data_IF_402933858777
#
_entry.id   IF_402933858777
#
_cell.length_a   1.000
_cell.length_b   1.000
_cell.length_c   1.000
_cell.angle_alpha   90.00
_cell.angle_beta   90.00
_cell.angle_gamma   90.00
#
_symmetry.space_group_name_H-M   'P 1'
#
loop_
_entity.id
_entity.type
_entity.pdbx_description
1 polymer ?
#
# COMPACT_ATOMS: atom_id res chain seq x y z
N UNK A 1 -3.35 54.02 -28.95
CA UNK A 1 -4.09 52.41 -28.31
C UNK A 1 -3.00 52.45 -27.24
N UNK A 2 -3.30 52.73 -26.52
CA UNK A 2 -2.28 51.46 -24.84
C UNK A 2 -2.61 50.47 -24.98
N UNK A 3 -1.05 49.75 -25.19
CA UNK A 3 -1.34 48.31 -24.65
C UNK A 3 -0.87 47.65 -23.16
N UNK A 4 -1.51 47.72 -21.71
CA UNK A 4 -1.42 47.38 -20.74
C UNK A 4 -0.73 45.85 -20.96
N UNK A 5 0.63 45.71 -20.90
CA UNK A 5 1.16 44.80 -20.54
C UNK A 5 1.14 44.55 -18.67
N UNK A 6 0.39 43.59 -18.57
CA UNK A 6 -0.09 43.19 -17.14
C UNK A 6 1.19 42.29 -16.88
N UNK A 7 2.55 42.69 -16.11
CA UNK A 7 3.54 41.54 -15.66
C UNK A 7 2.54 40.86 -15.01
N UNK A 8 2.78 39.14 -15.38
CA UNK A 8 1.85 38.04 -14.45
C UNK A 8 3.52 38.22 -13.42
N UNK A 9 3.34 38.75 -11.76
CA UNK A 9 4.07 38.49 -11.12
C UNK A 9 4.55 37.29 -10.89
N UNK A 10 5.61 36.22 -11.43
CA UNK A 10 5.77 35.10 -10.82
C UNK A 10 6.18 34.90 -9.50
N UNK A 11 5.05 33.76 -8.59
CA UNK A 11 5.37 33.69 -6.98
C UNK A 11 6.62 34.14 -6.58
N UNK A 12 6.82 34.67 -5.71
CA UNK A 12 8.18 35.06 -5.10
C UNK A 12 8.89 34.03 -4.52
N UNK A 13 10.15 33.45 -4.58
CA UNK A 13 11.01 32.29 -4.12
C UNK A 13 10.77 32.68 -2.39
N UNK A 14 10.41 33.44 -1.87
CA UNK A 14 9.78 33.07 -0.55
C UNK A 14 8.25 32.30 0.22
N UNK A 15 7.73 32.35 -0.98
CA UNK A 15 6.25 31.56 -1.15
C UNK A 15 6.75 29.83 -0.71
N UNK A 16 7.84 29.56 -1.78
CA UNK A 16 8.69 28.40 -2.06
C UNK A 16 9.04 27.84 -0.75
N UNK A 17 9.79 28.64 -0.40
CA UNK A 17 10.76 28.74 1.11
C UNK A 17 9.87 28.49 2.40
N UNK A 18 8.65 29.00 2.59
CA UNK A 18 7.47 28.40 3.09
C UNK A 18 6.74 27.30 3.15
N UNK A 19 6.68 27.18 1.75
CA UNK A 19 6.20 25.37 1.51
C UNK A 19 7.17 24.19 1.99
N UNK A 20 8.51 24.46 2.26
CA UNK A 20 9.24 23.41 2.47
C UNK A 20 9.88 23.84 3.62
N UNK A 21 9.33 24.49 4.98
CA UNK A 21 10.30 24.81 6.26
C UNK A 21 10.69 23.27 6.48
N UNK A 22 11.82 23.54 6.51
CA UNK A 22 12.64 22.00 7.23
C UNK A 22 13.02 21.83 8.61
N UNK A 23 12.49 23.44 9.46
CA UNK A 23 12.10 22.77 10.86
C UNK A 23 10.85 22.87 11.82
N UNK A 24 9.67 22.38 10.60
CA UNK A 24 8.63 22.36 11.04
C UNK A 24 8.27 20.82 11.37
N UNK A 25 8.31 20.73 12.82
CA UNK A 25 8.17 19.08 12.86
C UNK A 25 6.97 18.40 12.71
N UNK A 26 7.46 17.56 11.86
CA UNK A 26 6.08 16.62 10.94
C UNK A 26 5.57 15.76 12.11
N UNK A 27 5.39 15.91 13.58
CA UNK A 27 4.72 15.00 14.34
C UNK A 27 2.95 16.07 14.92
N UNK A 28 2.36 14.75 14.48
CA UNK A 28 1.10 15.32 14.68
C UNK A 28 0.76 15.27 16.33
N UNK A 29 1.68 14.89 17.36
CA UNK A 29 1.07 15.22 18.70
C UNK A 29 1.98 16.69 19.27
N UNK A 30 3.00 16.70 18.95
CA UNK A 30 3.80 18.20 18.47
C UNK A 30 3.12 19.09 17.74
N UNK A 31 2.47 19.35 17.32
CA UNK A 31 1.24 20.21 16.13
C UNK A 31 -0.01 20.38 17.28
N UNK A 32 -0.46 19.93 17.98
CA UNK A 32 -1.52 19.54 18.92
C UNK A 32 -2.81 19.41 17.90
N UNK A 33 -2.74 18.82 16.79
CA UNK A 33 -3.60 17.82 16.37
C UNK A 33 -4.15 16.56 16.71
N UNK A 34 -3.06 16.14 17.70
CA UNK A 34 -3.68 14.59 18.60
C UNK A 34 -3.66 14.56 19.54
N UNK A 35 -4.16 14.51 20.37
CA UNK A 35 -3.08 13.92 21.83
C UNK A 35 -3.13 12.62 21.43
N UNK A 36 -2.15 12.39 22.47
CA UNK A 36 -1.37 10.80 22.84
C UNK A 36 -2.45 9.97 23.15
N UNK A 37 -3.24 10.03 24.17
CA UNK A 37 -4.75 9.23 24.40
C UNK A 37 -5.52 8.91 23.38
N UNK A 38 -5.64 10.17 22.31
CA UNK A 38 -6.61 9.66 20.97
C UNK A 38 -6.06 9.16 20.54
N UNK A 39 -4.46 8.99 19.83
CA UNK A 39 -3.84 8.44 19.04
C UNK A 39 -3.79 6.37 19.22
N UNK A 40 -3.87 6.57 20.74
CA UNK A 40 -3.63 5.30 20.98
C UNK A 40 -5.36 4.47 20.77
N UNK A 41 -6.35 5.10 20.50
CA UNK A 41 -7.66 5.00 20.82
C UNK A 41 -7.53 4.40 19.72
N UNK A 42 -7.54 5.21 17.82
CA UNK A 42 -7.44 5.11 16.97
C UNK A 42 -6.40 4.35 16.20
N UNK A 43 -4.90 4.31 16.73
CA UNK A 43 -4.34 2.83 16.85
C UNK A 43 -4.92 1.46 16.94
N UNK A 44 -5.88 1.08 18.15
CA UNK A 44 -6.05 0.56 17.99
C UNK A 44 -7.55 0.19 17.00
N UNK A 45 -7.95 1.01 17.05
CA UNK A 45 -9.15 0.88 15.82
C UNK A 45 -8.09 0.48 14.62
N UNK A 46 -7.43 1.35 14.24
CA UNK A 46 -7.16 0.77 12.79
C UNK A 46 -6.30 -0.65 13.01
N UNK A 47 -5.54 -1.22 13.94
CA UNK A 47 -5.21 -2.73 14.21
C UNK A 47 -6.37 -4.01 13.96
N UNK A 48 -7.66 -3.54 15.31
CA UNK A 48 -8.79 -3.90 14.98
C UNK A 48 -9.81 -4.46 13.74
N UNK A 49 -10.04 -3.27 13.44
CA UNK A 49 -11.11 -2.59 12.46
C UNK A 49 -11.02 -2.71 10.92
N UNK A 50 -9.27 -2.23 11.07
CA UNK A 50 -9.57 -1.77 9.00
C UNK A 50 -8.26 -2.46 8.41
N UNK A 51 -7.00 -3.30 9.67
CA UNK A 51 -6.44 -4.39 9.29
C UNK A 51 -6.53 -4.97 8.61
N UNK A 52 -7.76 -6.02 9.13
CA UNK A 52 -8.50 -7.00 8.72
C UNK A 52 -9.01 -7.18 7.13
N UNK A 53 -8.96 -5.82 6.85
CA UNK A 53 -9.59 -5.73 5.48
C UNK A 53 -8.22 -5.53 4.35
N UNK A 54 -7.48 -4.69 4.62
CA UNK A 54 -5.92 -4.97 4.24
C UNK A 54 -4.78 -5.06 5.18
N UNK A 55 -4.64 -6.25 5.22
CA UNK A 55 -3.71 -7.17 6.26
C UNK A 55 -2.17 -7.19 5.22
N UNK A 56 -1.73 -5.96 4.61
CA UNK A 56 -0.97 -5.85 4.21
C UNK A 56 0.42 -5.09 4.86
N UNK A 57 0.09 -3.79 5.96
CA UNK A 57 0.69 -3.27 6.83
C UNK A 57 -0.18 -3.69 8.60
N UNK A 58 1.04 -4.19 9.22
CA UNK A 58 0.26 -4.54 10.47
C UNK A 58 1.48 -3.85 11.13
N UNK A 59 0.67 -3.94 12.29
CA UNK A 59 1.76 -3.39 13.73
C UNK A 59 1.29 -4.16 14.73
N UNK A 60 2.69 -3.90 16.14
CA UNK A 60 2.40 -5.17 16.60
C UNK A 60 1.47 -5.27 17.52
N UNK A 61 0.73 -5.96 18.52
CA UNK A 61 -0.47 -6.13 19.36
C UNK A 61 0.01 -4.72 20.75
N UNK A 62 0.81 -5.00 20.77
CA UNK A 62 1.29 -4.34 22.30
C UNK A 62 2.28 -3.15 21.99
N UNK A 63 2.24 -2.49 20.86
CA UNK A 63 2.82 -0.70 20.69
C UNK A 63 1.88 -0.30 20.53
N UNK A 64 2.58 0.83 21.70
CA UNK A 64 2.04 2.13 21.83
C UNK A 64 2.26 3.14 20.96
N UNK A 65 1.48 3.81 20.72
CA UNK A 65 1.36 5.08 19.70
C UNK A 65 2.35 6.16 19.68
N UNK A 66 3.05 6.34 20.78
CA UNK A 66 4.26 6.70 20.90
C UNK A 66 5.54 6.28 20.59
N UNK A 67 5.50 4.90 20.92
CA UNK A 67 6.52 3.87 20.24
C UNK A 67 6.57 3.98 19.05
N UNK A 68 5.59 3.71 18.11
CA UNK A 68 5.13 3.33 16.82
C UNK A 68 5.62 4.90 16.05
N UNK A 69 5.25 6.10 16.50
CA UNK A 69 5.57 7.41 16.18
C UNK A 69 6.86 7.61 16.22
N UNK A 70 7.90 6.94 17.01
CA UNK A 70 9.26 6.76 16.87
C UNK A 70 9.97 6.17 16.12
N UNK A 71 9.56 5.15 15.99
CA UNK A 71 10.01 3.80 15.31
C UNK A 71 9.52 4.18 13.60
N UNK A 72 8.97 4.18 13.41
CA UNK A 72 7.84 3.99 11.92
C UNK A 72 6.90 5.35 11.76
N UNK A 73 7.28 7.14 11.73
CA UNK A 73 6.56 7.87 12.14
C UNK A 73 5.73 7.89 11.07
N UNK A 74 5.85 7.87 9.75
CA UNK A 74 4.67 7.60 8.60
C UNK A 74 4.05 6.80 8.31
N UNK A 75 4.44 5.65 8.52
CA UNK A 75 3.00 4.55 8.85
C UNK A 75 2.53 4.13 9.88
N UNK A 76 2.96 5.34 11.37
CA UNK A 76 2.03 5.79 12.50
C UNK A 76 0.86 6.53 12.11
N UNK A 77 1.20 8.01 11.60
CA UNK A 77 0.47 8.98 11.11
C UNK A 77 -0.43 8.25 10.21
N UNK A 78 -0.23 7.74 8.68
CA UNK A 78 -0.96 6.93 8.03
C UNK A 78 -2.16 6.28 8.69
N UNK A 79 -1.83 5.60 9.92
CA UNK A 79 -2.78 4.58 10.62
C UNK A 79 -3.36 5.37 11.45
N UNK A 80 -3.33 6.50 11.53
CA UNK A 80 -3.91 7.62 12.37
C UNK A 80 -5.22 8.66 11.60
N UNK A 81 -4.06 8.80 10.35
CA UNK A 81 -5.62 9.66 9.41
C UNK A 81 -6.63 8.83 9.22
N UNK A 82 -6.07 7.22 8.29
CA UNK A 82 -7.21 6.62 8.63
C UNK A 82 -8.42 6.40 9.14
N UNK A 83 -7.75 6.12 10.95
CA UNK A 83 -8.69 5.54 11.90
C UNK A 83 -9.33 6.59 11.95
N UNK A 84 -9.14 7.61 11.75
CA UNK A 84 -10.04 8.96 12.74
C UNK A 84 -10.85 9.59 11.58
N UNK A 85 -11.45 8.71 10.49
CA UNK A 85 -12.08 9.04 9.75
C UNK A 85 -13.72 9.54 9.70
N UNK A 86 -13.88 9.61 11.23
CA UNK A 86 -15.38 9.68 12.13
C UNK A 86 -15.11 11.54 12.34
N UNK A 87 -14.33 11.48 12.27
CA UNK A 87 -13.68 12.79 12.81
C UNK A 87 -13.04 14.10 11.48
N UNK A 88 -13.95 14.39 10.77
CA UNK A 88 -13.62 14.83 9.70
C UNK A 88 -11.95 16.27 9.99
N UNK A 89 -11.95 16.71 10.43
CA UNK A 89 -11.30 17.89 11.23
C UNK A 89 -10.24 17.11 11.45
N UNK A 90 -9.81 16.34 12.16
CA UNK A 90 -8.57 15.42 12.86
C UNK A 90 -8.07 14.66 11.57
N UNK A 91 -9.14 14.06 10.67
CA UNK A 91 -8.59 13.30 9.43
C UNK A 91 -8.10 14.33 8.44
N UNK A 92 -8.48 15.15 8.57
CA UNK A 92 -8.25 16.15 7.07
C UNK A 92 -6.83 16.75 7.25
N UNK A 93 -6.72 17.09 8.75
CA UNK A 93 -5.48 18.23 9.41
C UNK A 93 -4.20 16.74 9.58
N UNK A 94 -4.74 15.57 9.52
CA UNK A 94 -3.72 14.46 9.47
C UNK A 94 -3.21 13.83 7.76
N UNK A 95 -4.39 13.90 7.58
CA UNK A 95 -4.00 13.73 5.75
C UNK A 95 -3.29 14.78 4.96
N UNK A 96 -3.34 15.95 5.39
CA UNK A 96 -2.45 17.41 4.95
C UNK A 96 -1.10 16.91 5.52
N UNK A 97 -1.05 16.89 6.77
CA UNK A 97 0.44 16.61 7.33
C UNK A 97 1.11 15.55 6.62
N UNK A 98 0.53 14.30 6.35
CA UNK A 98 0.66 13.01 5.67
C UNK A 98 1.72 13.25 4.11
N UNK A 99 0.79 14.28 3.34
CA UNK A 99 1.16 14.92 2.11
C UNK A 99 1.70 15.97 2.48
N UNK A 100 2.11 16.70 2.90
CA UNK A 100 3.22 17.54 3.02
C UNK A 100 4.59 17.03 3.58
N UNK A 101 4.45 15.28 4.29
CA UNK A 101 6.23 14.74 4.89
C UNK A 101 6.15 14.29 3.67
N UNK A 102 5.51 13.41 2.58
CA UNK A 102 5.61 12.93 1.32
C UNK A 102 6.52 13.91 0.58
N UNK A 103 5.65 15.23 0.30
CA UNK A 103 6.21 16.03 -0.93
C UNK A 103 7.90 16.58 -0.20
N UNK A 104 8.21 16.95 1.32
CA UNK A 104 9.22 16.92 1.59
C UNK A 104 10.72 15.91 1.47
N UNK A 105 10.15 14.59 1.59
CA UNK A 105 11.10 13.45 1.39
C UNK A 105 11.60 13.32 0.40
N UNK A 106 10.11 13.55 -0.54
CA UNK A 106 10.95 13.54 -2.35
C UNK A 106 12.02 14.48 -2.71
N UNK A 107 11.94 15.53 -1.64
CA UNK A 107 13.63 16.65 -2.12
C UNK A 107 14.81 16.46 -1.30
N UNK A 108 14.18 15.97 -0.22
CA UNK A 108 15.12 15.67 0.65
C UNK A 108 16.22 14.38 0.25
N UNK A 109 16.28 13.60 -0.96
CA UNK A 109 16.94 12.22 -0.97
C UNK A 109 16.80 11.32 -0.04
N UNK A 110 16.80 11.35 1.16
CA UNK A 110 16.82 10.60 2.17
C UNK A 110 15.67 9.93 2.59
N UNK A 111 14.82 8.88 1.07
CA UNK A 111 13.93 7.93 1.71
C UNK A 111 14.39 6.84 2.86
N UNK A 112 14.03 7.12 4.03
CA UNK A 112 13.44 6.13 4.84
C UNK A 112 12.09 4.95 4.37
N UNK A 113 12.69 4.46 3.26
CA UNK A 113 12.07 3.18 2.09
C UNK A 113 11.18 2.94 2.36
N UNK A 114 11.26 2.29 3.84
CA UNK A 114 10.23 0.94 4.27
C UNK A 114 9.27 1.64 5.20
N UNK A 115 9.24 2.56 5.81
CA UNK A 115 8.53 3.58 6.75
C UNK A 115 7.52 4.68 5.85
N UNK A 116 8.40 4.79 4.62
CA UNK A 116 7.26 6.06 3.61
C UNK A 116 6.09 5.01 3.00
N UNK A 117 6.85 3.47 2.23
CA UNK A 117 6.03 2.51 1.75
C UNK A 117 4.85 2.16 2.51
N UNK A 118 5.08 2.03 3.64
CA UNK A 118 3.94 0.99 4.19
C UNK A 118 3.07 2.34 4.93
N UNK A 119 3.55 3.77 5.06
CA UNK A 119 2.99 4.74 5.35
C UNK A 119 2.06 5.31 3.94
N UNK A 120 2.32 4.84 2.46
CA UNK A 120 1.80 5.34 1.92
C UNK A 120 0.84 3.93 0.99
N UNK A 121 1.06 2.73 1.49
CA UNK A 121 0.07 1.48 1.22
C UNK A 121 -0.90 2.05 2.67
N UNK A 122 -0.95 1.87 3.44
CA UNK A 122 -2.08 2.87 4.34
C UNK A 122 -2.66 3.69 3.83
N UNK A 123 -1.86 4.77 3.09
CA UNK A 123 -2.66 6.08 3.13
C UNK A 123 -3.50 6.04 1.90
N UNK A 124 -3.22 5.01 1.00
CA UNK A 124 -3.86 4.62 -0.57
C UNK A 124 -5.00 3.58 0.07
N UNK A 125 -4.81 2.61 0.64
CA UNK A 125 -5.80 1.71 1.01
C UNK A 125 -7.12 2.30 1.62
N UNK A 126 -6.88 3.45 2.45
CA UNK A 126 -7.96 4.23 2.70
C UNK A 126 -8.04 5.57 2.52
N UNK A 127 -7.71 5.32 0.81
CA UNK A 127 -7.62 7.10 0.48
C UNK A 127 -9.47 7.15 0.01
N UNK A 128 -10.12 6.59 0.23
CA UNK A 128 -11.89 6.91 -0.03
C UNK A 128 -12.26 7.44 1.06
N UNK A 129 -11.99 7.29 1.87
CA UNK A 129 -12.38 8.31 3.28
C UNK A 129 -11.57 9.58 3.18
N UNK A 130 -10.62 10.19 2.11
CA UNK A 130 -10.14 11.24 2.76
C UNK A 130 -11.03 12.09 1.30
N UNK A 131 -11.87 13.21 1.58
CA UNK A 131 -12.62 14.16 0.87
C UNK A 131 -12.05 14.51 -0.42
N UNK A 132 -10.40 14.07 -0.85
CA UNK A 132 -10.10 14.47 -2.15
C UNK A 132 -9.09 13.79 -2.58
N UNK A 133 -9.26 12.54 -3.04
CA UNK A 133 -7.89 11.78 -3.19
C UNK A 133 -6.97 12.34 -4.70
N UNK A 134 -6.65 13.73 -4.59
CA UNK A 134 -6.39 14.04 -6.33
C UNK A 134 -4.82 13.67 -6.24
N UNK A 135 -4.24 13.24 -5.86
CA UNK A 135 -2.89 12.80 -5.89
C UNK A 135 -2.85 10.96 -5.85
N UNK A 136 -3.47 10.28 -5.94
CA UNK A 136 -3.75 8.70 -5.64
C UNK A 136 -2.67 8.12 -6.26
N UNK A 137 -3.11 8.15 -8.13
CA UNK A 137 -2.25 7.34 -8.92
C UNK A 137 -0.51 7.99 -8.87
N UNK A 138 -0.57 9.25 -8.82
CA UNK A 138 1.44 9.86 -8.27
C UNK A 138 2.05 9.12 -7.29
N UNK A 139 0.75 8.79 -6.02
CA UNK A 139 1.40 8.23 -4.72
C UNK A 139 1.75 6.36 -5.19
N UNK A 140 0.55 5.89 -5.56
CA UNK A 140 0.54 4.63 -6.46
C UNK A 140 2.05 4.49 -6.94
N UNK A 141 2.54 5.50 -8.20
CA UNK A 141 3.64 5.39 -8.81
C UNK A 141 4.75 5.43 -7.99
N UNK A 142 4.87 6.35 -7.06
CA UNK A 142 5.82 6.27 -5.26
C UNK A 142 6.12 5.03 -4.89
N UNK A 143 5.04 4.28 -4.83
CA UNK A 143 5.00 2.87 -4.06
C UNK A 143 5.90 2.28 -4.98
N UNK A 144 5.58 2.15 -6.77
CA UNK A 144 6.45 1.26 -7.31
C UNK A 144 7.63 1.98 -7.58
N UNK A 145 8.15 2.88 -7.50
CA UNK A 145 9.38 3.23 -7.45
C UNK A 145 10.12 2.80 -6.19
N UNK A 146 9.83 3.09 -4.97
CA UNK A 146 10.27 2.54 -3.86
C UNK A 146 10.46 1.06 -3.91
N UNK A 147 9.62 0.25 -4.40
CA UNK A 147 9.67 -0.88 -4.36
C UNK A 147 10.89 -1.54 -5.21
N UNK A 148 11.02 -1.04 -6.58
CA UNK A 148 11.96 -1.19 -7.54
C UNK A 148 13.43 -0.79 -6.71
N UNK A 149 13.07 0.56 -6.25
CA UNK A 149 14.44 1.26 -5.32
C UNK A 149 14.91 -0.01 -4.36
N UNK A 150 14.02 -0.46 -3.35
CA UNK A 150 14.53 -1.69 -2.94
C UNK A 150 14.66 -3.09 -3.38
N UNK A 151 14.19 -3.01 -4.49
CA UNK A 151 14.37 -4.59 -5.04
C UNK A 151 13.70 -5.44 -4.48
N UNK A 152 12.80 -4.98 -3.63
CA UNK A 152 11.39 -6.10 -3.38
C UNK A 152 10.77 -6.97 -4.08
N UNK A 153 10.68 -6.90 -5.33
CA UNK A 153 10.01 -7.24 -6.62
C UNK A 153 10.83 -8.83 -7.25
N UNK A 154 12.35 -9.06 -6.21
CA UNK A 154 12.76 -10.10 -7.06
C UNK A 154 13.40 -10.48 -5.67
N UNK A 155 14.06 -11.84 -6.07
CA UNK A 155 14.98 -12.50 -4.49
C UNK A 155 16.26 -11.39 -4.65
N UNK A 156 16.65 -11.26 -3.15
CA UNK A 156 18.21 -10.87 -2.95
C UNK A 156 19.09 -11.90 -3.22
N UNK A 157 19.13 -12.73 -3.39
CA UNK A 157 20.21 -14.01 -3.09
C UNK A 157 19.25 -14.40 -4.64
N UNK A 158 19.82 -14.20 -5.97
CA UNK A 158 19.42 -15.24 -6.89
C UNK A 158 20.11 -16.87 -7.07
N UNK A 159 19.45 -17.83 -6.96
CA UNK A 159 20.25 -19.32 -7.15
C UNK A 159 20.74 -19.56 -7.78
N UNK A 160 21.07 -19.03 -9.14
CA UNK A 160 21.79 -19.30 -10.18
C UNK A 160 23.67 -18.36 -10.02
N UNK A 161 23.25 -17.50 -9.00
CA UNK A 161 24.99 -16.44 -8.56
C UNK A 161 25.26 -16.74 -7.86
N UNK A 162 24.61 -17.07 -6.72
CA UNK A 162 25.13 -18.08 -5.43
C UNK A 162 26.71 -18.63 -5.57
N UNK A 163 27.71 -18.93 -5.90
CA UNK A 163 28.93 -18.89 -5.61
C UNK A 163 29.62 -19.28 -4.13
N UNK A 164 28.27 -19.22 -3.53
CA UNK A 164 28.90 -19.26 -2.29
C UNK A 164 27.84 -20.20 -1.39
N UNK A 165 28.55 -21.43 -1.20
CA UNK A 165 28.03 -22.31 -0.32
C UNK A 165 27.70 -22.00 1.10
N UNK A 166 27.50 -21.01 1.65
CA UNK A 166 27.44 -20.50 3.21
C UNK A 166 26.13 -21.19 3.83
N UNK A 167 26.30 -21.02 4.81
CA UNK A 167 25.12 -21.64 5.94
C UNK A 167 23.95 -20.80 5.90
N UNK A 168 23.90 -19.50 5.06
CA UNK A 168 22.58 -19.08 4.97
C UNK A 168 21.49 -19.13 4.03
N UNK A 169 21.83 -20.59 3.47
CA UNK A 169 21.07 -20.68 2.05
C UNK A 169 19.30 -20.64 2.16
N UNK A 170 19.03 -21.07 3.93
CA UNK A 170 17.92 -20.90 4.24
C UNK A 170 16.78 -19.71 4.98
N UNK A 171 17.69 -19.20 5.12
CA UNK A 171 17.41 -17.72 5.96
C UNK A 171 16.33 -16.91 4.85
N UNK A 172 15.06 -16.59 4.98
CA UNK A 172 14.56 -16.15 3.75
C UNK A 172 15.00 -14.68 3.36
N UNK A 173 15.04 -14.28 2.20
CA UNK A 173 15.97 -13.41 2.13
C UNK A 173 15.33 -12.07 2.32
N UNK A 174 14.08 -12.24 2.57
CA UNK A 174 13.18 -10.96 2.91
C UNK A 174 12.60 -10.97 4.28
N UNK A 175 12.86 -9.74 5.01
CA UNK A 175 11.93 -9.44 6.09
C UNK A 175 10.14 -9.67 6.00
N UNK A 176 9.90 -10.02 6.93
CA UNK A 176 7.97 -10.42 7.04
C UNK A 176 7.28 -9.03 6.43
N UNK A 177 7.52 -8.09 6.59
CA UNK A 177 7.52 -6.59 6.74
C UNK A 177 7.22 -6.42 5.39
N UNK A 178 8.59 -6.63 4.56
CA UNK A 178 9.21 -6.05 3.23
C UNK A 178 8.38 -6.88 2.07
N UNK A 179 7.54 -8.81 2.68
CA UNK A 179 7.20 -9.23 1.93
C UNK A 179 5.62 -9.11 1.61
N UNK A 180 4.64 -8.49 3.13
CA UNK A 180 4.05 -8.03 3.08
C UNK A 180 3.71 -7.37 2.79
N UNK A 181 4.41 -5.99 2.36
CA UNK A 181 4.51 -4.46 1.69
C UNK A 181 4.01 -4.84 -0.07
N UNK A 182 5.26 -5.49 -0.35
CA UNK A 182 5.02 -5.97 -1.60
C UNK A 182 3.97 -6.30 -2.29
N UNK A 183 3.55 -7.67 -1.52
CA UNK A 183 1.91 -8.15 -1.70
C UNK A 183 1.14 -6.87 -1.78
N UNK A 184 1.17 -6.11 -0.98
CA UNK A 184 0.14 -4.83 -0.71
C UNK A 184 0.42 -3.77 -1.88
N UNK A 185 1.53 -3.56 -2.47
CA UNK A 185 1.59 -3.02 -3.60
C UNK A 185 1.00 -3.19 -4.30
N UNK A 186 1.36 -5.07 -4.73
CA UNK A 186 0.98 -5.15 -6.48
C UNK A 186 -0.85 -5.33 -5.90
N UNK A 187 -1.82 -5.91 -4.98
CA UNK A 187 -3.05 -5.64 -4.76
C UNK A 187 -3.75 -3.99 -4.80
N UNK A 188 -3.02 -3.06 -4.88
CA UNK A 188 -3.36 -2.01 -4.74
C UNK A 188 -3.06 -1.42 -6.40
N UNK A 189 -1.99 -1.78 -6.72
CA UNK A 189 -2.16 -1.67 -8.59
C UNK A 189 -2.72 -2.14 -9.28
N UNK A 190 -2.97 -3.39 -9.14
CA UNK A 190 -4.13 -3.83 -9.60
C UNK A 190 -5.55 -3.90 -9.32
N UNK A 191 -6.22 -3.20 -8.37
CA UNK A 191 -7.24 -2.80 -7.59
C UNK A 191 -7.24 -1.74 -8.66
N UNK A 192 -6.08 -0.68 -8.74
CA UNK A 192 -6.32 0.62 -9.29
C UNK A 192 -6.59 0.53 -10.68
N UNK A 193 -5.74 -0.32 -11.17
CA UNK A 193 -5.69 -0.61 -12.94
C UNK A 193 -7.31 -0.93 -13.03
N UNK A 194 -7.90 -2.00 -12.71
CA UNK A 194 -9.09 -2.25 -12.50
C UNK A 194 -9.88 -1.19 -12.37
N UNK A 195 -10.21 -0.74 -10.87
CA UNK A 195 -11.02 0.52 -11.19
C UNK A 195 -10.93 1.86 -11.46
N UNK A 196 -9.89 1.82 -12.24
CA UNK A 196 -9.25 3.19 -13.18
C UNK A 196 -9.68 3.38 -14.58
N UNK A 197 -9.73 2.19 -14.96
CA UNK A 197 -9.43 1.54 -16.58
C UNK A 197 -7.71 2.09 -16.75
N UNK A 198 -6.72 1.68 -16.12
CA UNK A 198 -5.31 2.33 -16.60
C UNK A 198 -4.66 0.91 -16.93
N UNK A 199 -3.59 1.33 -17.59
CA UNK A 199 -2.52 -0.02 -17.72
C UNK A 199 -1.75 -0.73 -15.98
N UNK A 200 -2.51 -1.73 -16.93
CA UNK A 200 -1.89 -2.25 -15.30
C UNK A 200 -0.28 -2.81 -15.33
N UNK A 201 0.78 -2.29 -14.19
CA UNK A 201 2.10 -2.19 -13.64
C UNK A 201 2.11 -3.99 -13.52
N UNK A 202 3.55 -3.84 -13.72
CA UNK A 202 3.96 -5.59 -14.20
C UNK A 202 4.90 -6.03 -13.18
N UNK A 203 4.04 -6.84 -12.05
CA UNK A 203 4.76 -7.87 -11.16
C UNK A 203 4.81 -9.12 -10.91
N UNK A 204 5.84 -9.82 -10.31
CA UNK A 204 5.79 -11.66 -10.90
C UNK A 204 4.86 -11.89 -9.56
N UNK A 205 3.80 -12.15 -10.07
CA UNK A 205 2.68 -12.78 -9.84
C UNK A 205 2.70 -14.24 -8.63
N UNK A 206 3.92 -14.86 -9.31
CA UNK A 206 4.20 -16.12 -9.11
C UNK A 206 5.58 -15.86 -7.63
N UNK A 207 6.35 -14.98 -7.79
CA UNK A 207 7.13 -14.52 -6.94
C UNK A 207 6.43 -14.11 -5.27
N UNK A 208 5.23 -12.89 -5.77
CA UNK A 208 4.38 -12.68 -5.09
C UNK A 208 3.76 -13.64 -4.11
N UNK A 209 3.45 -14.21 -4.67
CA UNK A 209 2.11 -15.99 -4.51
C UNK A 209 2.90 -16.17 -3.40
N UNK A 210 4.38 -16.68 -3.59
CA UNK A 210 5.28 -17.86 -2.95
C UNK A 210 5.25 -16.93 -1.62
N UNK A 211 6.20 -15.33 -1.68
CA UNK A 211 6.11 -14.70 -0.25
C UNK A 211 4.96 -14.84 0.17
N UNK A 212 3.70 -14.70 -0.03
CA UNK A 212 2.33 -15.11 0.58
C UNK A 212 2.07 -16.18 1.18
N UNK A 213 2.36 -17.50 0.96
CA UNK A 213 2.47 -18.73 1.41
C UNK A 213 3.33 -18.57 2.58
N UNK A 214 4.72 -18.62 2.27
CA UNK A 214 5.81 -18.55 3.18
C UNK A 214 5.22 -17.34 4.44
N UNK A 215 4.84 -16.17 4.39
CA UNK A 215 4.23 -15.39 5.59
C UNK A 215 2.89 -16.76 6.65
N UNK A 216 1.81 -17.13 5.39
CA UNK A 216 1.33 -18.09 6.37
C UNK A 216 1.64 -19.32 6.66
N UNK A 217 2.91 -19.78 6.55
CA UNK A 217 3.52 -20.51 7.33
C UNK A 217 4.10 -20.26 8.47
N UNK A 218 4.51 -19.00 8.23
CA UNK A 218 5.08 -18.27 9.58
C UNK A 218 4.52 -18.03 10.96
N UNK A 219 2.96 -17.43 9.78
CA UNK A 219 2.12 -17.15 10.61
C UNK A 219 2.12 -16.18 12.38
N UNK A 220 3.18 -15.09 11.73
CA UNK A 220 3.36 -13.87 12.82
C UNK A 220 2.11 -13.29 13.21
N UNK A 221 1.08 -12.99 12.60
CA UNK A 221 -0.22 -12.52 12.59
C UNK A 221 -0.81 -13.27 12.33
N UNK A 222 -1.95 -13.39 12.92
CA UNK A 222 -3.23 -14.57 12.62
C UNK A 222 -3.80 -13.94 11.55
N UNK A 223 -3.97 -12.98 10.49
CA UNK A 223 -4.13 -12.55 9.45
C UNK A 223 -3.26 -12.62 8.17
N UNK A 224 -2.06 -13.42 8.40
CA UNK A 224 -0.98 -13.67 7.73
C UNK A 224 -1.76 -15.13 6.84
N UNK A 225 -2.92 -15.46 6.90
CA UNK A 225 -3.55 -17.02 6.66
C UNK A 225 -4.16 -16.68 5.31
N UNK A 226 -4.91 -15.21 5.07
CA UNK A 226 -5.54 -14.58 3.99
C UNK A 226 -4.55 -14.63 2.99
N UNK A 227 -3.39 -14.12 3.14
CA UNK A 227 -2.73 -12.91 2.49
C UNK A 227 -2.55 -14.30 0.52
N UNK A 228 -2.39 -15.44 0.83
CA UNK A 228 -2.36 -16.49 -0.64
C UNK A 228 -3.58 -15.96 -1.26
N UNK A 229 -4.55 -16.17 -0.10
CA UNK A 229 -5.66 -16.16 -1.26
C UNK A 229 -6.62 -15.28 -1.81
N UNK A 230 -6.04 -13.75 -0.89
CA UNK A 230 -6.04 -12.59 -1.47
C UNK A 230 -5.64 -12.36 -2.77
N UNK A 231 -4.33 -12.71 -2.70
CA UNK A 231 -3.27 -12.68 -3.96
C UNK A 231 -4.02 -13.45 -5.25
N UNK A 232 -4.30 -14.70 -4.62
CA UNK A 232 -4.85 -15.53 -6.10
C UNK A 232 -6.22 -14.91 -6.33
N UNK A 233 -7.45 -14.75 -5.57
CA UNK A 233 -8.33 -13.84 -5.71
C UNK A 233 -8.07 -12.54 -7.24
N UNK A 234 -7.11 -11.61 -6.47
CA UNK A 234 -6.52 -10.51 -7.01
C UNK A 234 -6.22 -11.23 -8.69
N UNK A 235 -5.18 -11.97 -8.74
CA UNK A 235 -5.19 -12.55 -9.90
C UNK A 235 -6.38 -13.03 -10.77
N UNK A 236 -7.23 -13.88 -10.60
CA UNK A 236 -8.76 -14.13 -11.05
C UNK A 236 -9.44 -13.04 -11.98
N UNK A 237 -9.23 -11.38 -11.21
CA UNK A 237 -10.14 -10.48 -11.36
C UNK A 237 -9.13 -9.43 -12.30
N UNK A 238 -7.63 -9.73 -12.49
CA UNK A 238 -7.14 -9.11 -13.35
C UNK A 238 -7.05 -10.52 -14.71
N UNK A 239 -7.66 -11.84 -14.08
CA UNK A 239 -7.81 -12.27 -15.55
C UNK A 239 -9.31 -12.28 -16.62
N UNK A 240 -10.01 -11.30 -15.55
CA UNK A 240 -11.42 -11.32 -16.24
C UNK A 240 -11.18 -9.80 -16.80
N UNK A 241 -10.46 -8.76 -16.02
CA UNK A 241 -10.46 -7.63 -16.95
C UNK A 241 -9.89 -8.16 -18.18
N UNK A 242 -8.77 -9.00 -18.64
CA UNK A 242 -7.80 -9.50 -19.41
C UNK A 242 -8.84 -9.70 -20.97
N UNK A 243 -9.87 -10.77 -19.97
CA UNK A 243 -10.52 -11.51 -20.86
C UNK A 243 -11.81 -10.41 -21.27
N UNK A 244 -12.16 -9.67 -20.69
CA UNK A 244 -13.09 -8.29 -21.52
C UNK A 244 -12.43 -7.35 -22.15
N UNK A 245 -10.83 -7.30 -22.15
CA UNK A 245 -10.39 -6.50 -23.04
C UNK A 245 -10.14 -7.07 -24.33
N UNK A 246 -9.65 -8.42 -24.46
CA UNK A 246 -9.56 -9.32 -25.42
C UNK A 246 -10.57 -9.69 -25.96
N UNK A 247 -11.97 -9.55 -25.42
CA UNK A 247 -13.31 -10.07 -26.67
C UNK A 247 -13.19 -8.47 -27.28
N UNK A 248 -12.70 -7.19 -26.78
CA UNK A 248 -13.33 -5.88 -26.99
C UNK A 248 -12.67 -5.66 -28.49
N UNK A 249 -11.88 -6.84 -28.77
CA UNK A 249 -10.82 -6.23 -30.24
C UNK A 249 -10.84 -8.08 -31.05
N UNK A 250 -11.74 -8.63 -30.46
CA UNK A 250 -11.32 -10.36 -31.04
C UNK A 250 -13.17 -11.05 -30.67
N UNK A 251 -13.58 -11.41 -31.61
CA UNK A 251 -15.21 -11.98 -31.34
C UNK A 251 -14.89 -13.41 -31.62
N UNK A 252 -13.94 -14.30 -30.35
CA UNK A 252 -14.02 -15.46 -30.49
C UNK A 252 -14.76 -16.19 -29.20
N UNK A 253 -16.14 -16.13 -29.99
CA UNK A 253 -16.92 -16.36 -28.27
C UNK A 253 -16.32 -17.79 -27.99
N UNK A 254 -15.66 -18.85 -28.54
CA UNK A 254 -15.60 -19.78 -28.21
C UNK A 254 -14.16 -19.82 -27.18
N UNK A 255 -12.99 -19.14 -27.84
CA UNK A 255 -12.37 -18.84 -26.26
C UNK A 255 -12.60 -18.17 -25.25
N UNK A 256 -13.62 -16.97 -25.40
CA UNK A 256 -14.08 -16.38 -24.05
C UNK A 256 -15.02 -17.62 -23.47
N UNK A 257 -15.51 -17.99 -23.95
CA UNK A 257 -16.35 -19.06 -22.87
C UNK A 257 -15.44 -20.36 -22.22
N UNK A 258 -14.01 -20.42 -23.08
CA UNK A 258 -13.19 -21.34 -22.56
C UNK A 258 -13.09 -20.77 -21.05
N UNK A 259 -12.26 -19.33 -21.56
CA UNK A 259 -11.28 -18.82 -20.58
C UNK A 259 -12.13 -18.35 -19.24
N UNK A 260 -13.55 -18.10 -19.50
CA UNK A 260 -14.59 -17.77 -18.42
C UNK A 260 -14.41 -18.87 -17.72
N UNK A 261 -14.59 -20.34 -18.46
CA UNK A 261 -14.85 -21.75 -17.61
C UNK A 261 -13.89 -22.09 -16.89
N UNK A 262 -12.28 -21.82 -17.20
CA UNK A 262 -11.08 -21.56 -16.37
C UNK A 262 -11.44 -20.77 -15.03
N UNK A 263 -11.96 -19.68 -15.61
CA UNK A 263 -11.78 -18.78 -14.19
C UNK A 263 -12.98 -18.93 -13.14
N UNK A 264 -13.83 -19.52 -13.76
CA UNK A 264 -15.13 -19.96 -12.59
C UNK A 264 -14.68 -21.20 -11.91
N UNK A 265 -14.22 -22.17 -12.72
CA UNK A 265 -13.22 -23.27 -12.03
C UNK A 265 -12.43 -22.91 -10.88
N UNK A 266 -11.47 -22.28 -11.07
CA UNK A 266 -10.28 -21.75 -9.88
C UNK A 266 -11.60 -21.50 -8.90
N UNK A 267 -12.34 -20.34 -8.91
CA UNK A 267 -13.01 -19.71 -8.38
C UNK A 267 -13.35 -20.69 -7.39
N UNK A 268 -14.26 -21.88 -7.56
CA UNK A 268 -14.57 -22.81 -6.93
C UNK A 268 -13.40 -23.35 -6.48
N UNK A 269 -12.78 -23.89 -6.96
CA UNK A 269 -11.03 -24.69 -6.28
C UNK A 269 -10.90 -24.26 -5.15
N UNK A 270 -10.54 -22.39 -5.34
CA UNK A 270 -9.99 -21.73 -3.99
C UNK A 270 -11.24 -21.68 -3.21
N UNK A 271 -12.45 -21.48 -3.06
CA UNK A 271 -13.62 -21.32 -2.09
C UNK A 271 -13.22 -23.01 -1.26
N UNK A 272 -13.44 -23.84 -2.23
CA UNK A 272 -13.41 -25.33 -1.68
C UNK A 272 -11.81 -25.96 -0.92
N UNK A 273 -11.01 -24.86 -0.98
CA UNK A 273 -9.45 -25.00 -0.49
C UNK A 273 -9.72 -24.14 0.72
N UNK A 274 -10.68 -22.85 1.21
CA UNK A 274 -10.42 -22.25 2.18
C UNK A 274 -9.97 -22.72 3.39
N UNK A 275 -9.16 -22.78 4.28
CA UNK A 275 -9.31 -23.11 5.46
C UNK A 275 -9.53 -22.31 6.64
N UNK A 276 -10.89 -21.22 6.70
CA UNK A 276 -11.22 -20.56 7.67
C UNK A 276 -12.78 -20.01 6.95
N UNK A 277 -13.63 -19.86 7.53
CA UNK A 277 -15.16 -19.63 6.76
C UNK A 277 -14.93 -17.77 6.18
N UNK A 278 -15.77 -17.58 5.60
CA UNK A 278 -15.48 -16.51 4.56
C UNK A 278 -16.67 -15.01 6.18
N UNK A 279 -16.98 -15.66 6.80
CA UNK A 279 -17.33 -15.05 7.70
C UNK A 279 -17.06 -14.03 8.95
N UNK A 280 -15.42 -15.11 8.74
CA UNK A 280 -14.73 -14.66 10.00
C UNK A 280 -14.07 -13.13 9.93
N UNK A 281 -14.35 -12.30 9.02
CA UNK A 281 -13.77 -11.13 8.45
C UNK A 281 -14.74 -9.96 9.57
N UNK A 282 -15.80 -10.61 10.13
CA UNK A 282 -16.98 -9.92 10.71
C UNK A 282 -17.27 -9.66 12.32
N UNK A 283 -16.28 -10.23 12.68
CA UNK A 283 -15.65 -10.40 14.36
C UNK A 283 -15.04 -9.24 14.46
#
# INVERSE_FOLDING_TARGET
MSADHAQVALPSADKAKTIFNKEASFDPFERDILSLKAGDTYLEYFKTRMTPYFPFVLFPKDISVAELNSQQPLACLAALAAASHSDVAVQKALGSLFNQIVAAKLVDEKLGHMDLLRGLLIHLAWAHYQPRPKRYTQHLHLVTSIVSDLRLDRPRRPKLWSVEGGKDRNKPDWNANEMRALAGAYYLCSSSSIMLQKQRQCFDISYISACCEHLALMSEYPNDKYLPYMIQVQGLIERVEDLVYKASFNDNALQFSTESRDITQKCDEIKSTLPFPLSESRE
#
